data_IF_665962335761
#
_entry.id   IF_665962335761
#
_cell.length_a   1.000
_cell.length_b   1.000
_cell.length_c   1.000
_cell.angle_alpha   90.00
_cell.angle_beta   90.00
_cell.angle_gamma   90.00
#
_symmetry.space_group_name_H-M   'P 1'
#
loop_
_entity.id
_entity.type
_entity.pdbx_description
1 polymer ?
#
# COMPACT_ATOMS: atom_id res chain seq x y z
N UNK A 1 -3.38 17.49 2.22
CA UNK A 1 -1.37 17.43 2.69
C UNK A 1 -1.03 16.84 1.32
N UNK A 2 -0.21 17.57 0.90
CA UNK A 2 0.49 17.08 -0.24
C UNK A 2 1.15 15.06 -0.42
N UNK A 3 0.54 14.70 -1.51
CA UNK A 3 0.51 13.39 -1.50
C UNK A 3 1.63 12.61 -0.46
N UNK A 4 0.91 12.06 0.51
CA UNK A 4 1.97 11.03 1.04
C UNK A 4 2.48 9.97 0.36
N UNK A 5 3.61 9.26 0.31
CA UNK A 5 3.91 7.86 0.08
C UNK A 5 4.75 7.56 0.86
N UNK A 6 4.73 6.43 0.95
CA UNK A 6 5.77 5.41 1.77
C UNK A 6 6.65 4.31 0.63
N UNK A 7 7.87 3.65 1.17
CA UNK A 7 8.79 2.97 0.07
C UNK A 7 8.61 1.49 1.01
N UNK A 8 8.42 0.75 0.57
CA UNK A 8 8.03 -0.60 1.24
C UNK A 8 9.22 -1.59 0.26
N UNK A 9 10.29 -1.86 1.03
CA UNK A 9 11.19 -2.46 0.56
C UNK A 9 11.70 -3.92 1.05
N UNK A 10 11.29 -4.00 1.97
CA UNK A 10 11.63 -5.53 2.90
C UNK A 10 10.40 -5.97 3.96
N UNK A 11 10.23 -7.18 4.24
CA UNK A 11 9.22 -7.80 5.63
C UNK A 11 10.26 -7.48 6.48
N UNK A 12 9.48 -7.43 7.56
CA UNK A 12 9.99 -8.10 8.85
C UNK A 12 10.79 -9.08 8.66
N UNK A 13 11.97 -9.06 9.73
CA UNK A 13 13.27 -10.29 9.56
C UNK A 13 13.80 -10.38 8.55
N UNK A 14 13.89 -9.33 7.01
CA UNK A 14 14.64 -9.74 5.94
C UNK A 14 15.87 -9.17 6.14
N UNK A 15 17.16 -9.49 5.53
CA UNK A 15 18.27 -9.23 6.14
C UNK A 15 18.94 -8.65 4.95
N UNK A 16 17.67 -8.50 3.94
CA UNK A 16 18.22 -7.61 2.55
C UNK A 16 16.88 -7.20 1.75
N UNK A 17 16.88 -5.82 0.74
CA UNK A 17 16.02 -5.28 0.75
C UNK A 17 15.12 -6.50 -0.78
N UNK A 18 13.90 -5.83 -0.90
CA UNK A 18 13.84 -6.22 -2.59
C UNK A 18 14.53 -5.59 -3.59
N UNK A 19 14.61 -6.32 -4.64
CA UNK A 19 15.39 -6.25 -5.59
C UNK A 19 14.64 -4.62 -6.68
N UNK A 20 13.37 -4.98 -6.58
CA UNK A 20 12.45 -4.64 -7.00
C UNK A 20 11.26 -3.95 -6.03
N UNK A 21 11.46 -2.71 -5.31
CA UNK A 21 10.76 -2.31 -4.03
C UNK A 21 9.46 -2.00 -4.22
N UNK A 22 8.22 -1.58 -3.72
CA UNK A 22 7.04 -0.67 -4.18
C UNK A 22 7.23 0.68 -3.22
N UNK A 23 6.39 1.61 -4.16
CA UNK A 23 6.19 2.76 -3.56
C UNK A 23 4.59 2.75 -3.32
N UNK A 24 4.26 3.52 -2.46
CA UNK A 24 3.01 2.98 -2.42
C UNK A 24 2.15 4.55 -2.00
N UNK A 25 1.39 5.26 -2.68
CA UNK A 25 1.06 6.14 -3.00
C UNK A 25 -0.18 6.31 -2.36
N UNK A 26 -0.70 7.55 -1.60
CA UNK A 26 -1.94 8.26 -0.96
C UNK A 26 -2.10 8.88 -1.44
N UNK A 27 -3.18 9.12 -2.27
CA UNK A 27 -3.33 10.41 -2.79
C UNK A 27 -4.72 10.35 -2.36
N UNK A 28 -5.13 11.73 -1.87
CA UNK A 28 -6.41 12.30 -1.12
C UNK A 28 -7.51 12.80 -2.32
N UNK A 29 -8.45 11.60 -2.83
CA UNK A 29 -9.39 12.03 -3.74
C UNK A 29 -10.40 11.22 -2.72
N UNK A 30 -11.11 11.97 -2.28
CA UNK A 30 -13.01 11.79 -2.00
C UNK A 30 -13.19 13.49 -1.55
N UNK A 31 -14.83 13.93 -2.31
CA UNK A 31 -15.24 14.83 -2.39
C UNK A 31 -16.28 15.03 -2.09
N UNK A 32 -17.14 13.14 -1.93
CA UNK A 32 -18.63 12.87 -1.64
C UNK A 32 -18.77 12.46 -0.50
N UNK A 33 -17.94 12.01 0.30
CA UNK A 33 -18.58 11.64 1.61
C UNK A 33 -19.09 10.35 1.78
N UNK A 34 -18.66 9.27 0.26
CA UNK A 34 -18.83 8.21 0.61
C UNK A 34 -17.71 7.41 1.01
N UNK A 35 -18.03 6.29 1.54
CA UNK A 35 -16.90 4.84 1.67
C UNK A 35 -15.93 4.65 0.94
N UNK A 36 -15.02 4.35 1.22
CA UNK A 36 -13.94 4.26 -0.26
C UNK A 36 -13.84 2.45 -0.24
N UNK A 37 -14.20 2.33 -1.50
CA UNK A 37 -14.32 0.73 -1.87
C UNK A 37 -13.28 0.10 -1.40
N UNK A 38 -11.89 1.08 -1.41
CA UNK A 38 -10.66 0.53 -0.65
C UNK A 38 -10.52 -0.51 0.65
N UNK A 39 -11.36 0.73 1.45
CA UNK A 39 -11.54 0.25 2.83
C UNK A 39 -11.97 -1.15 2.81
N UNK A 40 -13.02 -1.67 2.08
CA UNK A 40 -14.11 -2.94 2.37
C UNK A 40 -12.81 -4.08 2.24
N UNK A 41 -12.28 -3.91 1.01
CA UNK A 41 -10.77 -5.12 0.72
C UNK A 41 -9.56 -5.14 1.84
N UNK A 42 -9.38 -3.63 2.62
CA UNK A 42 -8.36 -3.52 3.70
C UNK A 42 -9.17 -4.48 5.15
N UNK A 43 -10.44 -4.10 4.89
CA UNK A 43 -11.10 -4.80 6.57
C UNK A 43 -10.92 -5.97 6.27
N UNK A 44 -11.24 -6.46 5.03
CA UNK A 44 -11.20 -8.08 4.66
C UNK A 44 -9.26 -8.71 5.01
N UNK A 45 -8.69 -7.97 4.37
CA UNK A 45 -7.13 -8.23 4.08
C UNK A 45 -6.97 -8.38 6.30
N UNK A 46 -7.36 -7.12 7.03
CA UNK A 46 -7.31 -6.95 7.94
C UNK A 46 -8.09 -7.81 9.39
N UNK A 47 -9.02 -8.69 8.43
CA UNK A 47 -10.14 -8.92 9.82
C UNK A 47 -10.11 -8.70 11.27
N UNK A 48 -10.19 -8.84 11.95
CA UNK A 48 -10.41 -8.44 13.41
C UNK A 48 -9.31 -7.28 13.74
N UNK A 49 -8.34 -6.92 12.70
CA UNK A 49 -7.42 -6.06 13.07
C UNK A 49 -7.86 -4.29 12.49
N UNK A 50 -9.01 -4.65 11.70
CA UNK A 50 -9.29 -3.27 11.67
C UNK A 50 -10.07 -2.06 12.25
N UNK A 51 -9.46 -1.27 12.10
CA UNK A 51 -10.19 0.05 13.13
C UNK A 51 -10.74 0.82 11.97
N UNK A 52 -12.01 1.30 11.98
CA UNK A 52 -12.31 2.01 10.96
C UNK A 52 -12.05 3.59 11.28
N UNK A 53 -12.23 4.23 12.42
CA UNK A 53 -11.59 5.29 12.71
C UNK A 53 -10.15 5.30 12.02
N UNK A 54 -9.28 4.76 11.67
CA UNK A 54 -8.04 4.47 11.24
C UNK A 54 -8.01 3.88 9.50
N UNK A 55 -8.85 4.38 8.90
CA UNK A 55 -9.72 3.93 7.52
C UNK A 55 -8.91 4.65 6.89
N UNK A 56 -8.14 3.96 6.03
CA UNK A 56 -7.93 4.74 4.38
C UNK A 56 -8.99 5.86 3.72
N UNK A 57 -8.40 7.06 3.15
CA UNK A 57 -8.70 8.21 2.54
C UNK A 57 -8.42 8.10 1.29
N UNK A 58 -9.04 7.87 0.40
CA UNK A 58 -8.86 7.79 -0.56
C UNK A 58 -8.14 6.49 -1.69
N UNK A 59 -7.80 6.49 -2.94
CA UNK A 59 -7.01 5.60 -3.29
C UNK A 59 -5.63 5.37 -3.20
N UNK A 60 -5.46 3.87 -3.08
CA UNK A 60 -4.24 3.54 -2.97
C UNK A 60 -3.55 3.01 -4.28
N UNK A 61 -2.42 4.03 -4.43
CA UNK A 61 -2.14 3.73 -5.85
C UNK A 61 -0.27 2.93 -5.46
N UNK A 62 -0.35 1.31 -5.87
CA UNK A 62 0.90 0.71 -5.39
C UNK A 62 1.49 0.66 -7.19
N UNK A 63 3.23 1.19 -6.72
CA UNK A 63 3.89 1.07 -8.35
C UNK A 63 5.41 0.00 -7.56
N UNK A 64 5.54 -0.77 -8.71
CA UNK A 64 6.84 -1.58 -8.47
C UNK A 64 7.83 -0.57 -9.40
N UNK A 65 9.05 -0.27 -8.77
CA UNK A 65 9.97 0.07 -9.56
C UNK A 65 11.93 -0.32 -9.31
N UNK A 66 12.27 -0.26 -10.48
CA UNK A 66 13.71 -0.47 -10.60
C UNK A 66 14.24 0.24 -10.08
N UNK A 67 15.86 0.23 -9.54
CA UNK A 67 16.75 0.98 -10.05
C UNK A 67 16.67 1.79 -8.93
N UNK A 68 15.67 1.93 -7.83
CA UNK A 68 15.76 3.13 -6.97
C UNK A 68 15.44 4.42 -7.35
N UNK A 69 14.92 4.50 -8.86
CA UNK A 69 14.60 5.29 -9.57
C UNK A 69 12.85 5.27 -10.03
N UNK A 70 12.06 6.63 -9.53
CA UNK A 70 10.93 6.30 -10.35
C UNK A 70 10.43 6.29 -11.37
N UNK A 71 11.72 6.87 -12.65
CA UNK A 71 11.32 6.63 -13.56
C UNK A 71 11.33 5.29 -14.54
N UNK A 72 11.39 3.97 -13.79
CA UNK A 72 11.50 2.81 -14.38
C UNK A 72 10.20 1.98 -13.52
N UNK A 73 9.33 1.82 -14.06
CA UNK A 73 8.41 0.95 -13.45
C UNK A 73 8.49 -0.47 -13.72
N UNK A 74 8.42 -1.46 -13.11
CA UNK A 74 7.92 -2.72 -13.32
C UNK A 74 6.50 -3.46 -13.49
N UNK A 75 5.75 -4.58 -14.00
CA UNK A 75 5.07 -5.23 -13.66
C UNK A 75 4.78 -5.49 -12.35
N UNK A 76 3.62 -5.32 -12.12
CA UNK A 76 2.89 -6.36 -11.17
C UNK A 76 2.34 -7.43 -11.22
N UNK A 77 2.50 -8.45 -10.71
CA UNK A 77 2.49 -9.67 -11.27
C UNK A 77 1.41 -10.19 -9.62
N UNK A 78 0.85 -11.34 -10.25
CA UNK A 78 0.85 -12.24 -8.56
C UNK A 78 0.97 -12.80 -7.55
N UNK A 79 2.60 -12.38 -7.62
CA UNK A 79 3.18 -12.77 -6.64
C UNK A 79 3.23 -11.95 -5.67
N UNK A 80 4.00 -10.79 -6.32
CA UNK A 80 3.26 -9.14 -5.53
C UNK A 80 1.85 -8.84 -4.99
N UNK A 81 1.32 -9.34 -5.23
CA UNK A 81 -0.57 -9.49 -3.92
C UNK A 81 0.11 -9.76 -2.88
N UNK A 82 0.58 -11.20 -2.93
CA UNK A 82 0.88 -12.05 -1.30
C UNK A 82 1.82 -11.28 -0.72
N UNK A 83 3.05 -10.28 -1.41
CA UNK A 83 3.83 -9.10 -0.27
C UNK A 83 3.02 -7.90 -0.09
N UNK A 84 2.49 -7.17 -1.41
CA UNK A 84 1.39 -6.06 -0.79
C UNK A 84 0.18 -6.74 0.59
N UNK A 85 -0.04 -7.59 0.48
CA UNK A 85 -1.47 -7.91 1.31
C UNK A 85 -0.89 -8.14 2.66
N UNK A 86 0.38 -8.65 2.95
CA UNK A 86 0.97 -8.97 3.98
C UNK A 86 1.24 -7.74 4.71
N UNK A 87 1.96 -6.74 3.56
CA UNK A 87 2.16 -5.25 4.20
C UNK A 87 0.48 -4.63 4.85
N UNK A 88 -0.16 -4.11 3.90
CA UNK A 88 -1.33 -3.69 4.34
C UNK A 88 -2.42 -4.69 5.54
N UNK A 89 -2.17 -5.96 5.71
CA UNK A 89 -2.06 -6.37 7.26
C UNK A 89 -1.93 -5.99 8.27
N UNK A 90 -0.11 -5.46 8.13
CA UNK A 90 0.67 -5.33 9.20
C UNK A 90 0.47 -3.87 9.38
N UNK A 91 0.24 -3.47 8.66
CA UNK A 91 0.91 -1.44 8.84
C UNK A 91 -0.84 -0.43 8.52
N UNK A 92 -0.71 0.06 9.25
CA UNK A 92 -2.04 1.07 9.57
C UNK A 92 -1.83 2.23 8.38
N UNK A 93 -2.84 3.07 7.99
CA UNK A 93 -2.51 4.28 7.20
C UNK A 93 -1.44 5.77 7.70
N UNK A 94 -0.63 6.47 6.85
CA UNK A 94 0.16 6.96 7.51
C UNK A 94 -0.89 8.16 8.26
#
# INVERSE_FOLDING_TARGET
RPQSFQVFDHLDYMTQRFRCPYVIFYPILSCDGLNFDINRTIAEIKGSRYVEDKAWRGDIVVVKYTDHTLDTLDNISISDYAILRNYFRTHDPP
#
